data_IF_659502773845
#
_entry.id   IF_659502773845
#
_cell.length_a   1.000
_cell.length_b   1.000
_cell.length_c   1.000
_cell.angle_alpha   90.00
_cell.angle_beta   90.00
_cell.angle_gamma   90.00
#
_symmetry.space_group_name_H-M   'P 1'
#
loop_
_entity.id
_entity.type
_entity.pdbx_description
1 polymer ?
#
# COMPACT_ATOMS: atom_id res chain seq x y z
N UNK A 1 8.72 18.24 12.32
CA UNK A 1 8.79 19.08 10.95
C UNK A 1 7.53 18.61 10.07
N UNK A 2 7.53 17.65 9.67
CA UNK A 2 6.12 17.30 8.83
C UNK A 2 4.71 17.44 9.53
N UNK A 3 4.90 17.53 10.90
CA UNK A 3 3.37 17.77 11.91
C UNK A 3 3.11 18.82 11.63
N UNK A 4 4.01 19.98 11.70
CA UNK A 4 3.97 21.29 11.71
C UNK A 4 2.90 21.91 10.15
N UNK A 5 3.58 20.95 8.89
CA UNK A 5 2.57 21.30 7.69
C UNK A 5 1.12 20.81 7.94
N UNK A 6 0.96 19.16 8.17
CA UNK A 6 -0.27 18.43 8.64
C UNK A 6 -0.73 19.59 9.65
N UNK A 7 -0.22 19.68 10.75
CA UNK A 7 -1.39 20.57 12.17
C UNK A 7 -1.65 22.06 11.12
N UNK A 8 -0.85 22.60 10.11
CA UNK A 8 -1.20 23.79 9.62
C UNK A 8 -2.69 23.70 8.40
N UNK A 9 -2.04 22.96 8.05
CA UNK A 9 -3.25 22.10 6.70
C UNK A 9 -4.53 21.90 7.69
N UNK A 10 -4.59 20.80 8.50
CA UNK A 10 -5.83 20.31 8.98
C UNK A 10 -6.76 21.69 9.97
N UNK A 11 -5.85 22.87 10.09
CA UNK A 11 -6.38 23.75 11.36
C UNK A 11 -6.70 25.11 10.45
N UNK A 12 -7.07 25.08 9.05
CA UNK A 12 -7.17 26.17 8.02
C UNK A 12 -6.09 27.64 7.60
N UNK A 13 -4.74 26.56 7.66
CA UNK A 13 -3.91 27.30 7.62
C UNK A 13 -3.21 27.99 8.30
N UNK A 14 -3.82 28.26 9.46
CA UNK A 14 -2.99 29.16 10.62
C UNK A 14 -3.01 28.92 11.88
N UNK A 15 -2.32 29.22 12.96
CA UNK A 15 -1.79 28.54 14.12
C UNK A 15 -1.28 29.69 15.04
N UNK A 16 -1.66 29.83 15.94
CA UNK A 16 -0.55 30.83 16.98
C UNK A 16 0.58 29.86 17.59
N UNK A 17 1.45 30.09 17.99
CA UNK A 17 3.14 29.69 17.90
C UNK A 17 2.78 29.13 19.40
N UNK A 18 2.07 29.44 20.11
CA UNK A 18 1.90 28.96 21.55
C UNK A 18 1.09 27.55 21.08
N UNK A 19 -0.19 27.42 20.64
CA UNK A 19 -0.93 26.30 20.21
C UNK A 19 -0.27 25.43 19.83
N UNK A 20 0.43 25.75 18.51
CA UNK A 20 1.96 24.63 18.01
C UNK A 20 2.47 23.84 19.37
N UNK A 21 2.91 24.84 19.81
CA UNK A 21 3.80 24.20 20.81
C UNK A 21 3.19 23.05 22.10
N UNK A 22 2.11 24.09 22.27
CA UNK A 22 0.99 22.70 23.13
C UNK A 22 0.57 21.86 22.71
N UNK A 23 0.01 21.50 21.05
CA UNK A 23 -0.23 20.76 20.53
C UNK A 23 0.79 19.78 19.85
N UNK A 24 1.70 20.05 19.60
CA UNK A 24 2.98 19.27 19.79
C UNK A 24 4.11 18.94 20.57
N UNK A 25 3.83 19.13 21.20
CA UNK A 25 4.69 19.45 22.44
C UNK A 25 5.56 19.59 22.40
N UNK A 26 6.19 20.91 22.20
CA UNK A 26 7.58 21.04 21.46
C UNK A 26 8.01 22.75 22.79
N UNK A 27 9.46 22.38 21.98
CA UNK A 27 9.36 24.37 23.21
C UNK A 27 9.85 25.17 21.50
N UNK A 28 9.56 26.42 22.40
CA UNK A 28 9.30 27.47 21.26
C UNK A 28 10.85 27.27 20.16
N UNK A 29 12.11 27.19 21.04
CA UNK A 29 12.88 26.68 20.02
C UNK A 29 13.16 25.70 19.13
N UNK A 30 12.57 25.03 19.33
CA UNK A 30 12.46 23.70 18.78
C UNK A 30 11.20 24.16 17.16
N UNK A 31 10.46 24.62 17.70
CA UNK A 31 9.48 25.61 17.11
C UNK A 31 10.10 26.30 15.58
N UNK A 32 10.91 27.06 16.39
CA UNK A 32 11.76 28.11 15.12
C UNK A 32 12.84 27.03 14.17
N UNK A 33 13.45 26.17 15.03
CA UNK A 33 14.42 25.50 13.76
C UNK A 33 13.61 24.54 13.05
N UNK A 34 12.71 23.72 13.68
CA UNK A 34 11.64 23.40 12.82
C UNK A 34 11.34 24.13 11.55
N UNK A 35 10.74 25.44 11.92
CA UNK A 35 9.98 26.33 10.74
C UNK A 35 11.00 26.40 9.86
N UNK A 36 12.65 27.04 10.43
CA UNK A 36 13.81 27.36 9.15
C UNK A 36 13.66 25.66 8.37
N UNK A 37 14.01 24.78 9.06
CA UNK A 37 14.09 23.46 8.69
C UNK A 37 13.08 23.20 7.29
N UNK A 38 11.67 23.63 7.50
CA UNK A 38 11.03 23.26 6.82
C UNK A 38 11.06 24.35 5.34
N UNK A 39 11.23 25.73 5.68
CA UNK A 39 11.53 26.71 4.50
C UNK A 39 12.31 26.40 4.16
N UNK A 40 13.49 25.97 4.40
CA UNK A 40 14.84 25.19 3.45
C UNK A 40 14.42 24.01 2.65
N UNK A 41 13.22 23.31 3.26
CA UNK A 41 12.65 22.45 2.47
C UNK A 41 11.94 22.55 1.37
N UNK A 42 11.01 23.76 1.35
CA UNK A 42 10.44 24.43 0.17
C UNK A 42 11.24 24.78 -0.73
N UNK A 43 12.27 25.48 -0.35
CA UNK A 43 13.30 26.11 -1.40
C UNK A 43 13.69 25.06 -1.79
N UNK A 44 14.97 23.98 -1.35
CA UNK A 44 15.35 22.64 -2.02
C UNK A 44 14.78 21.84 -2.83
N UNK A 45 13.29 22.03 -3.01
CA UNK A 45 12.35 21.19 -3.83
C UNK A 45 11.61 22.04 -4.93
N UNK A 46 12.13 23.04 -4.97
CA UNK A 46 10.91 24.14 -6.25
C UNK A 46 9.76 24.13 -5.46
N UNK A 47 9.60 24.15 -4.40
CA UNK A 47 8.48 24.09 -4.00
C UNK A 47 7.63 25.53 -3.36
N UNK A 48 8.32 26.83 -3.39
CA UNK A 48 8.33 28.14 -3.11
C UNK A 48 7.06 28.64 -3.83
N UNK A 49 7.11 28.64 -5.03
CA UNK A 49 6.09 28.98 -6.06
C UNK A 49 4.59 28.58 -5.80
N UNK A 50 4.63 27.45 -4.93
CA UNK A 50 3.34 26.81 -4.67
C UNK A 50 2.94 26.61 -3.34
N UNK A 51 3.88 26.36 -1.96
CA UNK A 51 3.28 26.70 -1.12
C UNK A 51 4.57 27.18 -0.01
N UNK A 52 4.09 27.86 0.64
CA UNK A 52 5.07 28.67 2.12
C UNK A 52 4.56 28.73 3.00
N UNK A 53 5.48 28.80 4.13
CA UNK A 53 5.47 29.17 5.17
C UNK A 53 5.41 30.59 5.99
N UNK A 54 4.92 31.55 6.00
CA UNK A 54 4.89 33.10 6.67
C UNK A 54 4.86 33.11 8.21
N UNK A 55 5.85 33.52 8.50
CA UNK A 55 5.94 33.68 10.21
C UNK A 55 5.26 34.97 10.68
N UNK A 56 4.28 35.50 11.42
CA UNK A 56 4.11 36.43 12.18
C UNK A 56 4.63 36.45 13.68
N UNK A 57 4.90 37.65 14.42
CA UNK A 57 5.08 37.43 15.54
C UNK A 57 4.38 36.81 16.51
N UNK A 58 3.02 36.48 16.24
CA UNK A 58 2.79 35.23 17.04
C UNK A 58 2.24 33.80 16.65
N UNK A 59 1.94 34.25 15.25
CA UNK A 59 1.31 33.31 14.09
C UNK A 59 1.92 32.70 13.22
N UNK A 60 1.75 31.60 12.67
CA UNK A 60 2.18 30.99 11.64
C UNK A 60 0.75 30.91 10.31
N UNK A 61 1.43 30.80 9.53
CA UNK A 61 0.37 30.62 8.18
C UNK A 61 1.06 29.65 7.15
N UNK A 62 0.04 28.71 6.94
CA UNK A 62 0.55 27.95 5.51
C UNK A 62 0.44 28.61 3.87
N UNK A 63 0.66 29.24 3.34
CA UNK A 63 -0.11 30.05 2.08
C UNK A 63 0.38 28.53 1.03
N UNK A 64 -0.80 28.05 0.53
CA UNK A 64 -1.02 27.17 -0.91
C UNK A 64 -1.57 27.52 -1.47
N UNK A 65 -1.31 26.99 -2.51
CA UNK A 65 -1.92 27.36 -4.08
C UNK A 65 -3.44 26.07 -3.59
N UNK A 66 -4.21 26.02 -4.27
CA UNK A 66 -5.30 24.98 -4.71
C UNK A 66 -4.82 23.61 -4.98
N UNK A 67 -4.28 24.05 -6.19
CA UNK A 67 -3.92 23.19 -7.33
C UNK A 67 -3.21 22.31 -6.95
N UNK A 68 -1.80 22.67 -5.91
CA UNK A 68 -0.82 22.57 -5.35
C UNK A 68 -1.43 21.27 -4.21
N UNK A 69 -0.73 19.56 -4.82
CA UNK A 69 -0.66 18.12 -3.82
C UNK A 69 0.29 18.42 -2.28
N UNK A 70 -0.58 18.50 -1.24
CA UNK A 70 0.52 18.36 0.52
C UNK A 70 0.92 17.26 0.26
N UNK A 71 0.70 16.13 -0.42
CA UNK A 71 1.14 15.11 -0.47
C UNK A 71 2.25 15.00 -1.14
N UNK A 72 2.83 15.78 -1.83
CA UNK A 72 4.58 15.93 -2.98
C UNK A 72 5.10 16.43 -1.56
N UNK A 73 4.85 16.86 -0.64
CA UNK A 73 5.56 17.25 0.33
C UNK A 73 6.01 15.87 1.55
N UNK A 74 4.84 15.33 1.77
CA UNK A 74 5.04 14.19 2.48
C UNK A 74 6.14 12.77 2.06
N UNK A 75 5.97 12.69 0.95
CA UNK A 75 6.46 12.15 -0.47
C UNK A 75 8.19 12.71 -0.46
N UNK A 76 8.63 13.53 -0.70
CA UNK A 76 10.01 13.84 -0.38
C UNK A 76 10.39 14.02 0.87
N UNK A 77 9.80 14.14 2.26
CA UNK A 77 10.04 13.85 3.46
C UNK A 77 10.33 12.25 3.61
N UNK A 78 9.14 11.09 3.10
CA UNK A 78 9.36 9.96 3.12
C UNK A 78 10.45 9.52 2.10
N UNK A 79 11.32 10.18 1.16
CA UNK A 79 12.34 9.54 0.29
C UNK A 79 13.75 9.86 1.42
N UNK A 80 13.36 10.58 2.45
CA UNK A 80 14.77 11.36 3.44
C UNK A 80 14.54 9.72 4.31
N UNK A 81 13.89 9.49 4.62
CA UNK A 81 13.37 8.17 5.61
C UNK A 81 14.25 7.21 5.66
N UNK A 82 15.12 7.20 6.42
CA UNK A 82 15.60 5.88 6.47
C UNK A 82 15.08 4.54 6.69
N UNK A 83 13.58 4.27 7.56
CA UNK A 83 13.02 3.59 7.08
C UNK A 83 12.27 3.31 6.02
N UNK A 84 11.85 4.17 5.19
CA UNK A 84 11.54 4.36 3.63
C UNK A 84 12.56 3.11 3.04
N UNK A 85 14.07 4.30 2.81
CA UNK A 85 15.34 3.67 2.41
C UNK A 85 15.25 2.37 2.98
N UNK A 86 15.39 1.95 3.64
CA UNK A 86 15.19 0.48 3.91
C UNK A 86 14.37 -0.54 3.50
N UNK A 87 13.30 -0.42 2.89
CA UNK A 87 11.91 -0.98 2.51
C UNK A 87 12.63 -0.94 0.78
N UNK A 88 12.81 0.09 0.38
CA UNK A 88 13.09 0.52 -0.77
C UNK A 88 14.25 -0.11 -1.45
N UNK A 89 15.28 -0.16 -0.71
CA UNK A 89 16.59 -1.10 -0.66
C UNK A 89 16.13 -2.57 -0.85
N UNK A 90 15.59 -3.15 -0.03
CA UNK A 90 15.23 -4.81 0.25
C UNK A 90 14.32 -4.76 -0.87
N UNK A 91 13.33 -4.21 -1.46
CA UNK A 91 12.13 -4.22 -2.97
C UNK A 91 13.69 -4.58 -3.69
N UNK A 92 14.56 -3.68 -3.82
CA UNK A 92 15.60 -3.30 -5.33
C UNK A 92 16.61 -4.32 -4.72
N UNK A 93 17.16 -5.07 -4.03
CA UNK A 93 18.34 -5.39 -3.82
C UNK A 93 17.89 -7.38 -3.08
N UNK A 94 16.84 -6.99 -2.54
CA UNK A 94 16.74 -9.03 -1.69
C UNK A 94 17.30 -8.72 -1.32
N UNK A 95 18.60 -7.94 -0.31
CA UNK A 95 18.41 -7.80 1.34
C UNK A 95 19.73 -6.45 1.26
N UNK A 96 20.19 -6.36 2.25
CA UNK A 96 20.75 -5.29 3.18
C UNK A 96 22.35 -6.01 3.54
N UNK A 97 23.17 -5.70 3.23
CA UNK A 97 24.55 -5.64 4.41
C UNK A 97 24.00 -4.46 4.55
N UNK A 98 24.53 -4.72 6.00
CA UNK A 98 24.51 -3.35 7.22
C UNK A 98 25.26 -2.19 7.30
N UNK A 99 26.84 -2.73 6.89
CA UNK A 99 27.97 -2.12 6.96
C UNK A 99 27.72 -0.57 5.64
N UNK A 100 27.57 -1.74 4.35
CA UNK A 100 27.23 -1.23 3.06
C UNK A 100 26.14 -0.11 3.19
N UNK A 101 25.51 -0.19 3.62
CA UNK A 101 23.73 0.15 3.64
C UNK A 101 24.30 1.53 4.30
N UNK A 102 24.91 1.10 5.44
CA UNK A 102 25.43 2.67 6.89
C UNK A 102 26.55 3.33 6.07
N UNK A 103 27.11 2.92 5.29
CA UNK A 103 28.22 3.74 4.63
C UNK A 103 27.11 4.59 3.47
N UNK A 104 26.69 3.86 2.65
CA UNK A 104 25.68 4.67 1.80
C UNK A 104 24.14 5.82 2.00
N UNK A 105 23.92 5.65 2.96
CA UNK A 105 23.18 6.68 3.95
C UNK A 105 23.46 7.38 4.80
N UNK A 106 24.87 7.26 4.70
CA UNK A 106 26.20 8.19 5.74
C UNK A 106 25.55 7.72 7.33
N UNK A 107 24.87 6.73 8.14
CA UNK A 107 24.11 6.66 9.11
C UNK A 107 24.90 5.41 9.94
N UNK A 108 25.18 6.41 11.83
CA UNK A 108 25.84 5.18 12.30
C UNK A 108 25.32 3.99 12.29
N UNK A 109 25.74 2.50 12.45
CA UNK A 109 25.05 1.13 13.71
C UNK A 109 23.98 1.71 14.16
N UNK A 110 24.24 2.56 15.08
CA UNK A 110 23.31 2.72 15.98
C UNK A 110 21.81 2.85 15.67
N UNK A 111 21.73 4.35 15.00
CA UNK A 111 20.71 4.46 14.05
C UNK A 111 20.07 3.81 13.01
N UNK A 112 20.99 2.88 12.58
CA UNK A 112 20.55 1.78 11.62
C UNK A 112 20.04 0.93 12.36
N UNK A 113 20.43 0.19 13.55
CA UNK A 113 19.75 -0.64 14.52
C UNK A 113 18.04 -0.13 15.37
N UNK A 114 18.20 0.88 15.56
CA UNK A 114 17.14 1.43 16.20
C UNK A 114 15.98 1.80 15.39
N UNK A 115 16.11 1.93 13.60
CA UNK A 115 15.32 2.14 12.81
C UNK A 115 14.67 0.71 12.12
N UNK A 116 15.72 -0.16 12.15
CA UNK A 116 15.22 -1.64 11.78
C UNK A 116 14.58 -1.63 13.01
N UNK A 117 14.58 -2.16 14.35
CA UNK A 117 13.69 -2.14 15.48
C UNK A 117 12.44 -1.25 15.30
N UNK A 118 12.16 0.09 14.99
CA UNK A 118 10.96 0.97 14.92
C UNK A 118 10.11 0.51 13.59
N UNK A 119 11.66 -0.18 12.82
CA UNK A 119 10.09 -0.91 11.30
C UNK A 119 9.91 -2.42 11.79
N UNK A 120 10.79 -2.78 12.39
CA UNK A 120 9.72 -4.44 12.77
C UNK A 120 8.02 -3.96 13.82
N UNK A 121 8.21 -2.97 14.00
CA UNK A 121 7.58 -2.48 15.05
C UNK A 121 5.69 -2.04 14.13
N UNK A 122 6.79 -1.58 12.84
CA UNK A 122 5.11 -1.50 11.87
C UNK A 122 5.32 -2.71 11.30
N UNK A 123 6.41 -3.08 11.13
CA UNK A 123 5.53 -4.36 9.87
C UNK A 123 5.10 -5.71 10.46
N UNK A 124 4.76 -5.73 12.08
CA UNK A 124 4.15 -6.76 12.50
C UNK A 124 2.63 -7.28 12.60
N UNK A 125 2.24 -5.82 11.90
CA UNK A 125 0.82 -5.36 11.40
C UNK A 125 1.05 -6.39 10.20
N UNK A 126 2.30 -6.72 9.27
CA UNK A 126 1.85 -7.56 8.47
C UNK A 126 2.42 -9.13 8.65
N UNK A 127 2.54 -9.51 9.92
CA UNK A 127 3.17 -10.40 10.45
C UNK A 127 4.60 -10.58 9.61
N UNK A 128 5.46 -9.43 9.42
CA UNK A 128 6.62 -9.48 8.51
C UNK A 128 7.73 -9.58 9.62
N UNK A 129 8.43 -9.58 9.32
CA UNK A 129 10.07 -8.67 10.04
C UNK A 129 11.52 -8.71 9.59
N UNK A 130 11.82 -7.79 9.90
CA UNK A 130 13.39 -7.49 9.08
C UNK A 130 14.07 -8.59 9.81
N UNK A 131 15.14 -9.20 9.54
CA UNK A 131 15.88 -10.76 10.10
C UNK A 131 17.38 -10.54 9.53
N UNK A 132 18.09 -10.49 9.57
CA UNK A 132 19.83 -10.41 9.53
C UNK A 132 19.64 -9.51 7.51
N UNK A 133 18.85 -8.62 7.97
CA UNK A 133 18.84 -7.88 6.20
C UNK A 133 17.91 -8.43 5.38
N UNK A 134 17.05 -9.34 5.52
CA UNK A 134 16.00 -9.68 5.18
C UNK A 134 14.87 -9.57 5.30
N UNK A 135 13.76 -8.95 4.83
CA UNK A 135 11.93 -9.32 5.29
C UNK A 135 11.69 -11.08 5.25
N UNK A 136 11.07 -11.49 6.22
CA UNK A 136 11.07 -12.39 6.73
C UNK A 136 9.59 -12.61 6.89
N UNK A 137 8.53 -13.93 6.66
CA UNK A 137 7.10 -13.68 6.57
C UNK A 137 6.81 -14.29 5.27
N UNK A 138 5.05 -14.78 5.96
CA UNK A 138 5.03 -15.78 4.54
C UNK A 138 4.92 -14.85 2.74
N UNK A 139 4.80 -15.34 1.73
CA UNK A 139 5.47 -14.82 0.63
C UNK A 139 4.24 -14.21 -0.03
N UNK A 140 3.53 -14.30 0.31
CA UNK A 140 1.59 -13.77 -0.12
C UNK A 140 1.78 -12.35 0.53
N UNK A 141 2.13 -12.01 1.83
CA UNK A 141 2.18 -11.03 2.97
C UNK A 141 3.35 -10.18 2.52
N UNK A 142 4.74 -10.74 2.03
CA UNK A 142 5.00 -10.16 1.75
C UNK A 142 4.95 -9.15 0.37
N UNK A 143 4.88 -9.94 -0.53
CA UNK A 143 4.36 -9.18 -2.02
C UNK A 143 3.03 -8.06 -1.87
N UNK A 144 1.90 -8.59 -0.75
CA UNK A 144 1.11 -7.72 -0.31
C UNK A 144 1.28 -6.25 0.26
N UNK A 145 2.48 -6.40 0.93
CA UNK A 145 2.72 -5.44 1.92
C UNK A 145 3.67 -4.67 0.67
N UNK A 146 4.51 -4.65 0.05
CA UNK A 146 5.02 -4.29 -1.71
C UNK A 146 3.72 -3.48 -2.39
N UNK A 147 2.86 -4.43 -2.10
CA UNK A 147 1.67 -3.95 -3.34
C UNK A 147 1.22 -2.61 -2.63
N UNK A 148 0.78 -2.59 -1.30
CA UNK A 148 0.08 -1.52 -0.55
C UNK A 148 1.35 -0.49 -0.33
N UNK A 149 2.33 -0.64 -0.38
CA UNK A 149 3.77 0.43 -0.51
C UNK A 149 3.76 0.98 -1.28
N UNK A 150 3.92 0.64 -2.61
CA UNK A 150 4.06 1.14 -3.68
C UNK A 150 2.66 1.71 -4.48
N UNK A 151 1.16 1.15 -4.41
CA UNK A 151 -0.17 1.80 -4.51
C UNK A 151 -0.43 2.99 -3.88
N UNK A 152 -0.03 3.31 -2.83
CA UNK A 152 -0.46 3.98 -1.65
C UNK A 152 0.18 5.02 -1.91
N UNK A 153 1.52 4.96 -1.85
CA UNK A 153 2.18 6.08 -1.84
C UNK A 153 2.17 7.31 -2.79
N UNK A 154 1.48 6.60 -3.97
CA UNK A 154 1.77 7.81 -5.18
C UNK A 154 0.46 8.31 -5.62
N UNK A 155 0.01 9.32 -5.14
CA UNK A 155 -1.27 9.93 -5.46
C UNK A 155 -2.09 9.93 -6.83
N UNK A 156 -0.66 10.73 -7.87
CA UNK A 156 -1.59 11.02 -9.04
C UNK A 156 -1.24 9.72 -10.04
N UNK A 157 -0.61 8.58 -9.75
CA UNK A 157 0.04 7.55 -9.99
C UNK A 157 0.72 7.87 -10.96
N UNK A 158 1.06 9.14 -11.84
CA UNK A 158 1.65 9.51 -13.08
C UNK A 158 3.07 9.02 -12.89
N UNK A 159 3.84 8.77 -12.04
CA UNK A 159 5.16 8.00 -11.96
C UNK A 159 4.82 6.78 -12.43
N UNK A 160 4.19 5.95 -11.42
CA UNK A 160 3.87 4.10 -11.50
C UNK A 160 3.73 4.16 -13.28
N UNK A 161 3.23 4.96 -13.46
CA UNK A 161 2.45 4.82 -15.07
C UNK A 161 3.04 4.85 -16.27
N UNK A 162 4.13 6.29 -16.16
CA UNK A 162 5.39 6.42 -16.47
C UNK A 162 6.44 4.95 -16.43
N UNK A 163 6.10 4.46 -15.56
CA UNK A 163 6.99 3.14 -15.01
C UNK A 163 7.01 1.90 -15.53
N UNK A 164 5.28 1.68 -15.56
CA UNK A 164 4.94 0.31 -15.63
C UNK A 164 3.69 0.03 -16.78
N UNK A 165 3.26 0.96 -17.38
CA UNK A 165 2.37 0.90 -18.41
C UNK A 165 2.29 -0.03 -19.63
N UNK A 166 3.81 0.47 -20.39
CA UNK A 166 4.16 -0.70 -21.10
C UNK A 166 4.55 -1.57 -20.86
N UNK A 167 4.76 -2.22 -19.55
CA UNK A 167 4.97 -3.47 -19.27
C UNK A 167 3.64 -4.65 -19.06
N UNK A 168 3.55 -5.69 -19.24
CA UNK A 168 2.96 -6.84 -19.00
C UNK A 168 1.61 -7.04 -20.13
N UNK A 169 1.29 -6.08 -21.27
CA UNK A 169 0.65 -5.53 -22.02
C UNK A 169 -0.25 -7.14 -22.19
N UNK A 170 0.57 -8.31 -22.82
CA UNK A 170 0.25 -9.69 -23.44
C UNK A 170 -0.83 -10.22 -22.11
N UNK A 171 -0.53 -10.29 -20.89
CA UNK A 171 -1.15 -10.80 -19.54
C UNK A 171 -2.77 -9.81 -19.43
N UNK A 172 -2.63 -8.43 -20.08
CA UNK A 172 -3.77 -7.75 -19.81
C UNK A 172 -4.97 -8.13 -21.09
N UNK A 173 -3.90 -8.33 -22.42
CA UNK A 173 -4.95 -8.82 -23.60
C UNK A 173 -5.70 -10.36 -23.19
N UNK A 174 -4.54 -11.36 -22.27
CA UNK A 174 -5.51 -12.45 -22.26
C UNK A 174 -6.03 -12.69 -21.50
N UNK A 175 -6.65 -11.63 -20.44
CA UNK A 175 -7.14 -11.56 -18.93
C UNK A 175 -8.53 -11.35 -19.80
N UNK A 176 -8.35 -10.07 -20.87
CA UNK A 176 -9.54 -9.24 -21.46
C UNK A 176 -9.86 -10.31 -21.93
N UNK A 177 -9.47 -11.04 -22.87
CA UNK A 177 -10.47 -11.59 -24.00
C UNK A 177 -10.93 -12.95 -23.24
N UNK A 178 -10.29 -14.09 -22.07
CA UNK A 178 -10.31 -15.01 -21.82
C UNK A 178 -11.23 -15.18 -20.84
N UNK A 179 -11.54 -14.12 -20.31
CA UNK A 179 -12.31 -13.76 -19.30
C UNK A 179 -14.00 -12.80 -19.70
N UNK A 180 -13.61 -12.10 -20.92
CA UNK A 180 -14.81 -11.10 -22.00
C UNK A 180 -14.81 -10.09 -20.53
N UNK A 181 -13.68 -9.44 -19.85
CA UNK A 181 -13.59 -8.30 -19.08
C UNK A 181 -13.09 -7.36 -19.76
N UNK A 182 -13.47 -6.18 -19.47
CA UNK A 182 -12.67 -4.66 -20.17
C UNK A 182 -12.10 -4.29 -18.65
N UNK A 183 -10.89 -4.46 -18.69
CA UNK A 183 -10.02 -3.06 -17.42
C UNK A 183 -10.26 -1.35 -17.97
N UNK A 184 -10.56 -1.08 -16.87
CA UNK A 184 -10.04 0.64 -16.70
C UNK A 184 -8.44 0.73 -16.29
N UNK A 185 -8.49 1.80 -16.90
CA UNK A 185 -6.52 2.09 -16.71
C UNK A 185 -5.93 1.98 -15.06
N UNK A 186 -6.76 1.94 -13.98
CA UNK A 186 -6.19 1.74 -12.80
C UNK A 186 -6.46 -0.04 -12.67
N UNK A 187 -7.07 -0.10 -13.36
CA UNK A 187 -7.34 -1.47 -12.71
C UNK A 187 -5.93 -2.17 -13.53
N UNK A 188 -5.49 -1.96 -15.01
CA UNK A 188 -4.11 -1.82 -15.36
C UNK A 188 -3.15 -1.90 -14.80
N UNK A 189 -2.77 -1.36 -14.15
CA UNK A 189 -2.06 -0.86 -13.33
C UNK A 189 -1.92 -1.31 -12.21
N UNK A 190 -2.85 -1.59 -11.16
CA UNK A 190 -2.86 -2.68 -10.00
C UNK A 190 -2.31 -3.76 -10.69
N UNK A 191 -3.34 -4.54 -11.75
CA UNK A 191 -2.27 -5.79 -12.09
C UNK A 191 -0.95 -5.77 -12.72
N UNK A 192 -0.54 -4.90 -13.35
CA UNK A 192 1.00 -4.70 -13.74
C UNK A 192 2.11 -3.96 -12.60
N UNK A 193 1.71 -3.33 -11.37
CA UNK A 193 2.53 -3.76 -10.20
C UNK A 193 2.29 -4.74 -9.48
N UNK A 194 1.33 -5.78 -9.47
CA UNK A 194 1.77 -6.83 -8.67
C UNK A 194 2.74 -7.85 -10.06
N UNK A 195 2.43 -7.64 -10.75
CA UNK A 195 3.62 -8.73 -11.85
C UNK A 195 4.77 -7.88 -11.87
N UNK A 196 4.99 -7.06 -11.74
CA UNK A 196 6.12 -6.39 -10.97
C UNK A 196 6.71 -6.78 -9.86
N UNK A 197 6.06 -6.88 -8.64
CA UNK A 197 6.58 -6.99 -7.41
C UNK A 197 6.99 -9.04 -7.90
N UNK A 198 5.59 -9.45 -7.95
CA UNK A 198 6.19 -11.32 -8.09
C UNK A 198 7.36 -11.13 -8.95
N UNK A 199 7.22 -10.51 -10.08
CA UNK A 199 9.11 -11.34 -10.62
C UNK A 199 10.20 -10.33 -10.24
N UNK A 200 10.09 -8.96 -9.36
CA UNK A 200 11.02 -8.75 -8.38
C UNK A 200 11.53 -9.72 -7.39
N UNK A 201 10.32 -10.65 -6.74
CA UNK A 201 10.24 -11.58 -5.19
C UNK A 201 11.20 -12.66 -6.07
N UNK A 202 10.22 -13.33 -7.32
CA UNK A 202 11.33 -14.42 -8.12
C UNK A 202 12.75 -14.49 -7.98
N UNK A 203 13.07 -12.91 -8.76
CA UNK A 203 14.17 -13.17 -9.04
C UNK A 203 15.19 -12.67 -7.79
N UNK A 204 14.24 -12.37 -6.34
CA UNK A 204 15.18 -12.47 -4.81
C UNK A 204 15.22 -13.86 -3.92
N UNK A 205 14.46 -14.50 -3.93
CA UNK A 205 14.56 -16.07 -3.62
C UNK A 205 13.40 -16.70 -4.34
N UNK A 206 14.11 -18.07 -4.16
CA UNK A 206 13.51 -19.57 -4.85
C UNK A 206 12.62 -20.07 -3.80
N UNK A 207 12.82 -19.82 -2.27
CA UNK A 207 12.33 -20.60 -0.90
C UNK A 207 11.41 -19.50 -0.44
N UNK A 208 10.17 -20.26 -0.54
CA UNK A 208 8.64 -19.00 -0.02
C UNK A 208 8.25 -20.05 1.15
N UNK A 209 7.71 -18.96 2.14
CA UNK A 209 6.97 -20.02 3.29
C UNK A 209 5.70 -19.42 2.94
N UNK A 210 4.63 -20.12 3.31
CA UNK A 210 3.29 -20.04 2.86
C UNK A 210 2.74 -20.76 4.61
N UNK A 211 1.90 -19.83 4.75
CA UNK A 211 0.20 -20.64 6.20
C UNK A 211 0.15 -21.63 5.77
N UNK A 212 0.10 -22.39 6.45
CA UNK A 212 -0.23 -23.99 6.51
C UNK A 212 -1.82 -24.75 5.52
N UNK A 213 -2.14 -23.51 5.75
CA UNK A 213 -3.48 -23.57 5.00
C UNK A 213 -4.09 -23.11 3.51
N UNK A 214 -2.76 -22.61 3.27
CA UNK A 214 -2.71 -21.29 2.37
C UNK A 214 -3.08 -21.80 0.79
N UNK A 215 -2.92 -23.60 0.98
CA UNK A 215 -3.59 -24.18 -0.41
C UNK A 215 -5.07 -24.52 -0.16
N UNK A 216 -5.62 -24.22 0.48
CA UNK A 216 -7.25 -24.36 0.99
C UNK A 216 -8.41 -24.20 -0.39
N UNK A 217 -8.90 -25.32 -1.03
CA UNK A 217 -9.44 -25.38 -2.12
C UNK A 217 -10.30 -25.13 -2.94
N UNK A 218 -10.87 -24.07 -2.17
CA UNK A 218 -12.17 -23.49 -2.35
C UNK A 218 -12.02 -22.42 -3.21
N UNK A 219 -11.21 -22.34 -4.22
CA UNK A 219 -11.32 -20.81 -5.19
C UNK A 219 -12.15 -21.02 -6.39
N UNK A 220 -13.26 -20.52 -6.57
CA UNK A 220 -14.02 -20.25 -7.88
C UNK A 220 -13.34 -19.73 -8.53
N UNK A 221 -13.67 -20.55 -10.03
CA UNK A 221 -13.24 -19.78 -11.20
C UNK A 221 -11.90 -19.90 -11.45
N UNK A 222 -10.50 -20.76 -9.95
CA UNK A 222 -9.25 -20.64 -9.80
C UNK A 222 -8.36 -21.26 -11.12
N UNK A 223 -9.24 -21.91 -11.66
CA UNK A 223 -8.73 -23.07 -13.11
C UNK A 223 -8.29 -22.24 -14.17
N UNK A 224 -9.12 -21.47 -14.56
CA UNK A 224 -9.61 -20.66 -15.53
C UNK A 224 -8.10 -19.17 -15.80
N UNK A 225 -8.16 -18.24 -14.43
CA UNK A 225 -7.28 -17.19 -14.17
C UNK A 225 -5.94 -17.96 -13.95
N UNK A 226 -5.50 -19.23 -13.24
CA UNK A 226 -4.68 -19.97 -13.17
C UNK A 226 -4.06 -20.22 -14.72
N UNK A 227 -5.07 -21.00 -15.76
CA UNK A 227 -4.42 -21.34 -16.89
C UNK A 227 -4.21 -20.28 -17.60
N UNK A 228 -4.41 -18.77 -17.74
CA UNK A 228 -3.79 -17.85 -18.11
C UNK A 228 -2.48 -17.37 -17.49
N UNK A 229 -2.83 -17.30 -16.38
CA UNK A 229 -1.14 -17.17 -15.93
C UNK A 229 -0.18 -17.87 -15.58
N UNK A 230 -0.45 -19.10 -16.14
CA UNK A 230 0.50 -20.16 -16.61
C UNK A 230 1.00 -20.43 -17.87
N UNK A 231 -0.45 -20.06 -18.88
CA UNK A 231 0.30 -19.70 -20.20
C UNK A 231 1.39 -18.29 -20.14
N UNK A 232 0.71 -16.96 -19.75
CA UNK A 232 2.09 -16.50 -19.48
C UNK A 232 3.54 -16.26 -18.93
N UNK A 233 3.16 -16.87 -18.31
CA UNK A 233 4.39 -17.28 -17.37
C UNK A 233 5.66 -18.09 -18.08
N UNK A 234 4.97 -19.29 -18.36
CA UNK A 234 5.81 -19.87 -19.53
C UNK A 234 6.15 -19.03 -21.17
N UNK A 235 5.24 -18.49 -21.50
CA UNK A 235 5.30 -17.86 -22.75
C UNK A 235 7.01 -16.65 -22.47
N UNK A 236 7.28 -16.35 -21.54
CA UNK A 236 7.97 -15.05 -21.23
C UNK A 236 9.31 -15.90 -20.09
N UNK A 237 9.70 -17.09 -20.08
CA UNK A 237 10.70 -18.28 -19.85
C UNK A 237 10.20 -18.01 -17.93
N UNK A 238 9.70 -18.12 -16.92
CA UNK A 238 9.01 -17.40 -16.02
C UNK A 238 9.13 -18.67 -15.26
N UNK A 239 9.77 -18.84 -13.81
CA UNK A 239 9.66 -20.04 -13.02
C UNK A 239 8.16 -19.79 -12.56
N UNK A 240 6.88 -21.03 -12.29
CA UNK A 240 5.82 -20.98 -12.37
C UNK A 240 5.54 -22.31 -11.00
N UNK A 241 4.56 -22.09 -10.43
CA UNK A 241 4.50 -22.47 -9.25
C UNK A 241 2.52 -22.55 -9.01
N UNK A 242 2.60 -23.33 -8.15
CA UNK A 242 1.05 -23.31 -7.81
C UNK A 242 0.76 -22.09 -7.33
N UNK A 243 1.75 -21.94 -6.34
CA UNK A 243 1.42 -20.88 -5.61
C UNK A 243 1.70 -19.13 -5.87
N UNK A 244 2.24 -18.89 -7.51
CA UNK A 244 1.82 -18.29 -8.05
C UNK A 244 0.64 -17.96 -8.53
N UNK A 245 -0.29 -19.25 -8.83
CA UNK A 245 -1.88 -18.86 -9.16
C UNK A 245 -2.33 -18.66 -8.16
N UNK A 246 -2.52 -19.29 -6.94
CA UNK A 246 -2.89 -18.84 -5.93
C UNK A 246 -3.14 -17.16 -5.78
N UNK A 247 -1.15 -17.01 -5.56
CA UNK A 247 -1.39 -15.51 -4.98
C UNK A 247 -2.39 -14.93 -5.86
N UNK A 248 -1.80 -14.94 -7.06
CA UNK A 248 -2.64 -13.87 -8.24
C UNK A 248 -3.76 -13.97 -7.91
N UNK A 249 -4.48 -15.28 -7.80
CA UNK A 249 -6.15 -15.44 -7.56
C UNK A 249 -6.71 -14.08 -6.70
N UNK A 250 -6.20 -14.34 -5.33
CA UNK A 250 -6.26 -13.94 -4.21
C UNK A 250 -6.11 -11.89 -4.38
N UNK A 251 -5.25 -11.71 -4.74
CA UNK A 251 -4.85 -10.50 -5.78
C UNK A 251 -6.32 -10.22 -6.26
N UNK A 252 -5.79 -10.72 -7.27
CA UNK A 252 -6.96 -10.68 -8.42
C UNK A 252 -8.69 -10.35 -8.06
N UNK A 253 -9.14 -11.38 -7.04
CA UNK A 253 -10.49 -11.52 -7.07
C UNK A 253 -10.56 -10.27 -5.63
N UNK A 254 -9.51 -10.13 -4.79
CA UNK A 254 -9.61 -8.83 -3.65
C UNK A 254 -9.65 -7.52 -3.82
N UNK A 255 -9.09 -6.81 -4.99
CA UNK A 255 -8.73 -5.61 -5.01
C UNK A 255 -9.50 -4.93 -6.39
N UNK A 256 -10.16 -5.19 -6.74
CA UNK A 256 -11.59 -4.45 -7.43
C UNK A 256 -10.50 -4.34 -8.66
N UNK A 257 -9.65 -5.21 -9.41
CA UNK A 257 -9.19 -5.47 -10.58
C UNK A 257 -9.67 -5.53 -11.76
N UNK A 258 -11.74 -6.26 -11.40
CA UNK A 258 -12.86 -5.86 -12.67
C UNK A 258 -13.92 -5.24 -12.01
N UNK A 259 -14.41 -4.97 -13.06
CA UNK A 259 -16.08 -4.19 -13.20
C UNK A 259 -17.06 -5.44 -12.33
N UNK A 260 -17.59 -5.21 -11.46
CA UNK A 260 -18.32 -5.71 -10.70
C UNK A 260 -19.64 -6.21 -11.78
N UNK A 261 -19.50 -5.18 -12.86
CA UNK A 261 -20.54 -5.72 -13.85
C UNK A 261 -20.19 -6.93 -14.51
N UNK A 262 -19.18 -7.02 -14.51
CA UNK A 262 -18.24 -8.07 -15.91
C UNK A 262 -18.85 -9.10 -16.09
N UNK A 263 -19.33 -9.92 -16.81
CA UNK A 263 -19.45 -11.39 -17.09
C UNK A 263 -18.85 -12.55 -15.74
N UNK A 264 -17.46 -12.27 -15.75
CA UNK A 264 -16.40 -12.56 -14.55
C UNK A 264 -17.08 -12.79 -13.40
N UNK A 265 -17.38 -11.52 -13.22
CA UNK A 265 -17.79 -11.20 -11.42
C UNK A 265 -18.81 -11.58 -11.20
N UNK A 266 -19.95 -11.98 -12.26
CA UNK A 266 -21.44 -12.45 -12.20
C UNK A 266 -21.15 -13.90 -11.75
N UNK A 267 -20.64 -14.73 -12.73
CA UNK A 267 -20.10 -16.18 -12.09
C UNK A 267 -19.44 -16.13 -11.40
N UNK A 268 -18.55 -15.67 -10.66
CA UNK A 268 -17.49 -15.70 -9.74
C UNK A 268 -18.51 -15.77 -8.40
N UNK A 269 -19.67 -14.79 -8.43
CA UNK A 269 -20.43 -14.46 -7.15
C UNK A 269 -21.31 -15.38 -6.98
N UNK A 270 -21.98 -16.03 -8.48
CA UNK A 270 -22.60 -17.31 -8.89
C UNK A 270 -22.03 -18.07 -7.67
N UNK A 271 -20.78 -18.62 -8.35
CA UNK A 271 -20.27 -20.23 -7.62
C UNK A 271 -20.04 -20.09 -6.21
N UNK A 272 -19.63 -18.34 -5.44
CA UNK A 272 -19.58 -17.79 -4.11
C UNK A 272 -20.55 -18.64 -2.98
N UNK A 273 -21.90 -18.15 -3.70
CA UNK A 273 -23.00 -18.53 -2.96
C UNK A 273 -23.63 -20.02 -2.97
N UNK A 274 -23.02 -20.40 -3.77
CA UNK A 274 -23.62 -22.34 -3.48
C UNK A 274 -22.37 -22.79 -2.92
N UNK A 275 -21.67 -22.52 -2.59
CA UNK A 275 -20.58 -23.10 -2.38
C UNK A 275 -19.56 -23.02 -0.95
N UNK A 276 -20.11 -21.91 -0.02
CA UNK A 276 -19.29 -21.81 1.00
C UNK A 276 -18.02 -21.81 1.05
N UNK A 277 -17.66 -20.69 0.16
CA UNK A 277 -16.36 -21.16 -0.40
C UNK A 277 -15.34 -20.50 0.44
N UNK A 278 -13.81 -20.75 -0.22
CA UNK A 278 -12.65 -19.87 0.73
C UNK A 278 -13.16 -17.89 0.68
N UNK A 279 -13.50 -17.91 -0.23
CA UNK A 279 -13.99 -16.36 -0.21
C UNK A 279 -14.88 -15.74 0.79
N UNK A 280 -15.71 -16.93 0.91
CA UNK A 280 -17.06 -16.67 1.76
C UNK A 280 -16.39 -16.84 3.34
N UNK A 281 -15.69 -17.75 3.67
CA UNK A 281 -14.38 -17.42 4.77
C UNK A 281 -14.02 -16.58 4.65
N UNK A 282 -13.40 -16.16 4.24
CA UNK A 282 -12.62 -14.63 4.29
C UNK A 282 -13.31 -13.38 4.48
N UNK A 283 -14.29 -13.30 3.52
CA UNK A 283 -15.50 -12.34 4.04
C UNK A 283 -16.48 -12.64 5.52
N UNK A 284 -16.58 -13.49 5.95
CA UNK A 284 -16.90 -13.69 7.17
C UNK A 284 -16.27 -13.10 8.41
N UNK A 285 -15.10 -13.58 8.00
CA UNK A 285 -13.76 -13.00 9.06
C UNK A 285 -13.27 -11.64 8.98
N UNK A 286 -13.65 -11.01 7.93
CA UNK A 286 -13.78 -9.25 8.03
C UNK A 286 -14.53 -9.07 8.49
N UNK A 287 -15.59 -9.32 8.39
CA UNK A 287 -17.10 -9.05 8.82
C UNK A 287 -17.10 -9.07 10.80
N UNK A 288 -15.75 -10.36 10.94
CA UNK A 288 -15.81 -10.32 12.43
C UNK A 288 -14.36 -9.29 13.14
N UNK A 289 -14.01 -8.93 12.33
CA UNK A 289 -12.73 -7.56 12.33
C UNK A 289 -13.45 -6.76 12.25
N UNK A 290 -14.16 -5.82 11.46
CA UNK A 290 -14.81 -4.82 11.68
C UNK A 290 -16.16 -4.54 12.85
N UNK A 291 -16.47 -5.69 13.10
CA UNK A 291 -17.22 -5.99 14.07
C UNK A 291 -16.46 -5.11 15.60
N UNK A 292 -15.15 -6.41 15.24
CA UNK A 292 -14.44 -6.11 16.71
C UNK A 292 -13.62 -4.17 16.41
N UNK A 293 -13.82 -3.92 15.69
CA UNK A 293 -12.92 -2.64 15.33
C UNK A 293 -14.06 -1.66 15.83
N UNK A 294 -15.54 -2.15 15.74
CA UNK A 294 -16.93 -1.47 16.15
C UNK A 294 -17.18 -0.41 14.83
N UNK A 295 -17.05 -0.92 13.81
CA UNK A 295 -16.84 -0.51 12.74
C UNK A 295 -18.46 -0.46 12.46
N UNK A 296 -18.93 -1.70 12.46
CA UNK A 296 -20.70 -1.88 11.52
C UNK A 296 -21.28 -1.68 13.12
N UNK A 297 -21.54 -1.04 14.21
CA UNK A 297 -22.44 -0.96 15.30
C UNK A 297 -22.90 0.56 14.68
N UNK A 298 -22.29 1.12 14.04
CA UNK A 298 -23.31 3.03 13.82
C UNK A 298 -23.68 3.61 12.07
N UNK A 299 -23.50 2.36 11.48
CA UNK A 299 -24.36 2.23 10.13
C UNK A 299 -24.38 1.26 9.49
N UNK A 300 -25.64 1.06 8.87
CA UNK A 300 -26.01 -0.30 8.11
C UNK A 300 -27.18 -1.22 8.13
N UNK A 301 -28.33 -0.08 7.86
CA UNK A 301 -29.38 -1.15 7.50
C UNK A 301 -29.37 -1.73 6.26
N UNK A 302 -30.06 -3.25 6.81
CA UNK A 302 -29.82 -4.57 5.79
C UNK A 302 -30.84 -4.16 4.04
N UNK A 303 -29.77 -3.28 3.36
CA UNK A 303 -30.26 -3.42 1.74
C UNK A 303 -29.15 -4.05 0.69
N UNK A 304 -29.78 -4.63 -0.01
CA UNK A 304 -28.22 -5.65 -0.75
C UNK A 304 -27.09 -5.32 -1.44
N UNK A 305 -27.50 -4.25 -1.70
CA UNK A 305 -26.33 -3.34 -3.00
C UNK A 305 -25.25 -3.17 -2.04
N UNK A 306 -25.24 -3.27 -0.74
CA UNK A 306 -23.75 -3.13 0.13
C UNK A 306 -23.32 -4.37 0.12
N UNK A 307 -23.95 -5.55 0.13
CA UNK A 307 -23.21 -6.87 0.05
C UNK A 307 -22.48 -6.92 -1.10
N UNK A 308 -22.52 -6.43 -2.25
CA UNK A 308 -22.34 -6.69 -3.91
C UNK A 308 -20.46 -5.68 -3.64
N UNK A 309 -20.88 -4.66 -2.85
CA UNK A 309 -19.02 -3.86 -2.26
C UNK A 309 -18.37 -4.41 -1.72
N UNK A 310 -19.24 -5.13 -0.19
CA UNK A 310 -18.76 -5.95 0.43
C UNK A 310 -18.13 -7.23 -0.06
N UNK A 311 -18.22 -8.16 -1.18
CA UNK A 311 -17.96 -9.01 -2.02
C UNK A 311 -17.20 -8.76 -2.88
N UNK A 312 -16.24 -7.56 -2.99
CA UNK A 312 -15.14 -6.84 -3.42
C UNK A 312 -14.54 -6.64 -2.76
N UNK A 313 -14.67 -6.13 -1.54
CA UNK A 313 -13.62 -5.74 -0.43
C UNK A 313 -13.71 -7.05 0.77
N UNK A 314 -13.36 -8.08 0.24
CA UNK A 314 -13.70 -9.38 0.90
C UNK A 314 -12.55 -10.50 0.93
N UNK A 315 -11.38 -9.93 1.91
CA UNK A 315 -10.45 -11.04 2.53
C UNK A 315 -9.89 -10.50 3.60
N UNK A 316 -10.01 -11.52 4.59
CA UNK A 316 -9.52 -11.60 5.58
C UNK A 316 -9.71 -11.30 7.35
N UNK A 317 -9.61 -12.88 7.96
CA UNK A 317 -8.78 -13.13 9.16
C UNK A 317 -8.37 -14.65 8.65
N UNK A 318 -7.33 -14.93 8.44
CA UNK A 318 -5.75 -14.92 8.73
C UNK A 318 -4.58 -14.28 8.16
N UNK A 319 -3.90 -13.33 8.97
CA UNK A 319 -2.81 -12.73 8.23
C UNK A 319 -3.75 -11.70 6.79
N UNK A 320 -3.64 -10.28 7.06
CA UNK A 320 -2.90 -9.18 6.49
C UNK A 320 -3.87 -9.41 4.67
N UNK A 321 -4.80 -8.32 4.94
CA UNK A 321 -5.09 -7.34 3.97
C UNK A 321 -5.98 -6.21 3.87
N UNK A 322 -6.32 -6.22 5.29
CA UNK A 322 -7.35 -5.06 5.50
C UNK A 322 -7.19 -4.09 6.74
N UNK A 323 -6.31 -3.86 6.94
CA UNK A 323 -6.14 -2.54 8.09
C UNK A 323 -5.97 -1.38 6.83
N UNK A 324 -5.42 -1.34 5.78
CA UNK A 324 -5.11 0.08 5.00
C UNK A 324 -6.35 0.77 4.31
N UNK A 325 -6.99 -0.12 3.63
CA UNK A 325 -8.07 0.46 2.41
C UNK A 325 -9.23 1.17 3.50
N UNK A 326 -9.84 0.57 4.37
CA UNK A 326 -10.60 1.66 4.91
C UNK A 326 -10.72 2.42 6.25
N UNK A 327 -9.22 2.38 6.79
CA UNK A 327 -9.13 2.91 7.68
C UNK A 327 -8.32 4.61 7.08
N UNK A 328 -7.97 4.18 6.29
CA UNK A 328 -7.67 5.19 5.03
C UNK A 328 -8.80 6.41 4.64
N UNK A 329 -9.86 5.85 4.13
CA UNK A 329 -10.93 6.28 3.54
C UNK A 329 -11.68 7.45 4.79
N UNK A 330 -11.34 7.18 6.20
CA UNK A 330 -11.52 7.73 7.46
C UNK A 330 -10.34 8.90 7.86
N UNK A 331 -9.48 8.18 7.81
CA UNK A 331 -8.22 9.26 7.41
C UNK A 331 -7.96 10.19 6.36
N UNK A 332 -8.68 10.09 5.26
CA UNK A 332 -8.74 10.68 4.06
C UNK A 332 -10.32 11.82 4.08
N UNK A 333 -10.51 12.06 5.52
CA UNK A 333 -11.62 13.06 6.15
C UNK A 333 -10.47 14.02 7.23
N UNK A 334 -9.42 13.41 7.12
CA UNK A 334 -8.59 14.53 8.68
C UNK A 334 -6.87 14.54 7.75
N UNK A 335 -7.18 14.29 6.19
CA UNK A 335 -5.25 14.63 5.78
C UNK A 335 -5.55 15.46 4.91
#
# INVERSE_FOLDING_TARGET
MNDILVYLYNNGGQCTKENLCRNLVITPNTLSEYTALLQNFIVENDFLADITIIEDTQTLFLQKKPTFPLKLCYLKFLERSIKYQIIKWLFTNGSINGPVFQDYFNISSATYYRRVTELNALLEEFQLSLRRGKIIGNENQIRYFYYCYFWFLRENKEDLDQEINKLYIPLIDELTEALNITFDHLEELQIKLWMKITFTRLNQTREYTFAADFERKDRPLFDELNQILFHYMKNYDRPYTLYEGLMFYDFFCSLRNFSVYSPFAYRLAQQQREEKTYLDYQNQQILNYLNQIGYLQNNFSRNGTVFCHIICISTTRNSIILTVSFLILTLGAYF
#
